data_IF_952569138059
#
_entry.id   IF_952569138059
#
_cell.length_a   1.000
_cell.length_b   1.000
_cell.length_c   1.000
_cell.angle_alpha   90.00
_cell.angle_beta   90.00
_cell.angle_gamma   90.00
#
_symmetry.space_group_name_H-M   'P 1'
#
loop_
_entity.id
_entity.type
_entity.pdbx_description
1 polymer ?
#
# COMPACT_ATOMS: atom_id res chain seq x y z
N UNK A 1 11.97 17.21 11.03
CA UNK A 1 11.30 16.43 12.27
C UNK A 1 9.97 16.07 11.94
N UNK A 2 9.14 15.28 12.55
CA UNK A 2 8.69 14.51 11.92
C UNK A 2 7.22 14.61 13.13
N UNK A 3 5.86 14.60 12.59
CA UNK A 3 4.92 14.50 13.68
C UNK A 3 3.88 13.35 12.89
N UNK A 4 3.01 12.62 13.79
CA UNK A 4 2.09 11.80 13.22
C UNK A 4 0.77 10.88 14.12
N UNK A 5 -0.34 10.74 13.92
CA UNK A 5 -1.07 9.96 14.50
C UNK A 5 -1.34 9.23 13.65
N UNK A 6 -2.50 8.25 14.08
CA UNK A 6 -3.30 7.26 13.64
C UNK A 6 -4.76 8.01 13.56
N UNK A 7 -5.96 7.75 12.79
CA UNK A 7 -7.49 8.29 13.00
C UNK A 7 -8.14 7.02 11.96
N UNK A 8 -9.26 6.80 12.59
CA UNK A 8 -10.15 5.43 11.99
C UNK A 8 -10.57 6.76 10.34
N UNK A 9 -10.85 8.17 10.52
CA UNK A 9 -11.86 8.57 10.38
C UNK A 9 -11.02 9.38 8.80
N UNK A 10 -9.80 9.95 9.13
CA UNK A 10 -8.95 10.86 8.68
C UNK A 10 -7.32 10.33 8.25
N UNK A 11 -7.17 10.21 7.00
CA UNK A 11 -5.57 9.83 6.91
C UNK A 11 -4.90 10.96 5.85
N UNK A 12 -3.76 11.71 5.78
CA UNK A 12 -3.50 12.94 5.37
C UNK A 12 -2.43 12.72 5.88
N UNK A 13 -0.82 12.87 4.55
CA UNK A 13 0.03 12.93 4.83
C UNK A 13 0.67 14.19 3.90
N UNK A 14 1.78 14.97 4.30
CA UNK A 14 2.35 16.24 4.38
C UNK A 14 4.28 16.10 4.41
N UNK A 15 4.57 16.30 3.49
CA UNK A 15 5.97 16.51 2.77
C UNK A 15 6.25 17.80 3.07
N UNK A 16 7.54 17.73 3.66
CA UNK A 16 8.13 19.47 3.36
C UNK A 16 9.91 19.20 3.50
N UNK A 17 10.54 20.35 2.63
CA UNK A 17 11.94 20.22 2.09
C UNK A 17 11.83 21.81 2.51
N UNK A 18 12.76 21.92 3.05
CA UNK A 18 13.63 23.45 3.88
C UNK A 18 12.26 24.19 3.55
N UNK A 19 11.25 23.58 4.56
CA UNK A 19 9.79 24.26 4.61
C UNK A 19 9.08 24.51 3.06
N UNK A 20 8.99 24.11 2.72
CA UNK A 20 8.83 24.24 0.76
C UNK A 20 7.82 22.57 1.19
N UNK A 21 6.62 22.64 0.89
CA UNK A 21 5.66 21.48 0.30
C UNK A 21 6.34 20.98 -0.45
N UNK A 22 6.39 19.97 -0.53
CA UNK A 22 6.74 18.67 -1.75
C UNK A 22 4.96 17.90 -1.96
N UNK A 23 4.31 18.55 -3.36
CA UNK A 23 3.38 17.56 -3.68
C UNK A 23 3.24 16.07 -3.67
N UNK A 24 4.43 15.76 -4.21
CA UNK A 24 4.86 14.05 -4.57
C UNK A 24 5.64 13.36 -3.84
N UNK A 25 6.20 14.23 -2.70
CA UNK A 25 6.89 13.85 -1.90
C UNK A 25 8.37 13.59 -2.38
N UNK A 26 8.34 12.62 -3.15
CA UNK A 26 9.69 12.03 -3.69
C UNK A 26 10.87 11.00 -2.38
N UNK A 27 11.80 11.19 -2.35
CA UNK A 27 12.62 10.70 -1.55
C UNK A 27 12.33 10.44 0.42
N UNK A 28 11.21 11.59 0.81
CA UNK A 28 10.72 11.58 2.21
C UNK A 28 9.22 10.72 1.86
N UNK A 29 8.23 10.64 1.34
CA UNK A 29 7.64 9.66 0.79
C UNK A 29 8.32 8.14 0.74
N UNK A 30 9.04 7.89 -0.33
CA UNK A 30 10.00 6.50 -0.05
C UNK A 30 10.78 6.27 1.40
N UNK A 31 11.41 7.22 1.77
CA UNK A 31 11.65 6.93 3.37
C UNK A 31 10.38 6.43 4.68
N UNK A 32 9.08 7.49 4.38
CA UNK A 32 7.99 7.23 5.04
C UNK A 32 7.42 5.63 4.79
N UNK A 33 7.00 5.33 3.88
CA UNK A 33 6.75 4.07 3.21
C UNK A 33 7.60 3.15 3.51
N UNK A 34 8.91 2.94 3.61
CA UNK A 34 9.81 2.13 3.94
C UNK A 34 10.16 1.75 5.92
N UNK A 35 10.20 2.79 6.32
CA UNK A 35 10.31 3.08 7.49
C UNK A 35 9.18 2.38 8.40
N UNK A 36 7.85 3.09 7.99
CA UNK A 36 6.46 2.38 8.76
C UNK A 36 6.19 1.03 8.46
N UNK A 37 6.41 0.76 7.68
CA UNK A 37 5.91 -0.51 7.31
C UNK A 37 7.14 -2.00 8.11
N UNK A 38 8.16 -1.29 7.52
CA UNK A 38 9.63 -2.14 8.68
C UNK A 38 9.31 -2.20 10.17
N UNK A 39 8.76 -0.94 10.82
CA UNK A 39 8.97 -1.02 12.01
C UNK A 39 7.12 -1.80 12.46
N UNK A 40 6.23 -1.45 11.77
CA UNK A 40 5.00 -2.33 12.23
C UNK A 40 4.88 -3.63 12.18
N UNK A 41 5.42 -3.74 11.08
CA UNK A 41 5.73 -5.56 10.70
C UNK A 41 6.38 -6.05 11.82
N UNK A 42 7.82 -5.28 12.10
CA UNK A 42 8.34 -5.77 13.37
C UNK A 42 7.51 -5.80 14.63
N UNK A 43 6.75 -4.90 15.18
CA UNK A 43 6.00 -4.83 16.11
C UNK A 43 4.82 -5.99 16.22
N UNK A 44 4.48 -6.40 15.17
CA UNK A 44 3.20 -7.15 14.38
C UNK A 44 3.70 -8.47 15.00
N UNK A 45 4.80 -8.91 13.91
CA UNK A 45 5.39 -10.28 14.43
C UNK A 45 6.30 -10.41 16.02
N UNK A 46 6.71 -9.71 16.08
CA UNK A 46 7.67 -9.60 18.05
C UNK A 46 5.67 -10.19 18.63
N UNK A 47 5.16 -8.80 18.78
CA UNK A 47 3.56 -9.62 19.43
C UNK A 47 3.27 -10.21 18.88
N UNK A 48 3.33 -11.18 18.24
CA UNK A 48 2.51 -12.52 17.38
C UNK A 48 0.55 -12.00 17.11
N UNK A 49 0.85 -10.84 16.71
CA UNK A 49 -0.52 -10.23 15.67
C UNK A 49 -1.00 -10.26 15.06
N UNK A 50 0.06 -11.65 14.01
CA UNK A 50 -0.62 -12.15 12.46
C UNK A 50 -0.84 -13.58 12.68
N UNK A 51 -1.90 -14.23 12.32
CA UNK A 51 -2.78 -15.44 12.48
C UNK A 51 -1.87 -15.93 11.51
N UNK A 52 -1.72 -17.40 11.75
CA UNK A 52 -1.13 -18.43 10.70
C UNK A 52 -1.42 -18.51 9.42
N UNK A 53 -0.24 -18.38 8.72
CA UNK A 53 -0.31 -17.69 7.10
C UNK A 53 -1.10 -16.36 6.52
N UNK A 54 -0.82 -15.36 7.61
CA UNK A 54 -1.16 -14.19 7.24
C UNK A 54 -0.15 -13.41 7.04
N UNK A 55 -0.37 -12.97 5.31
CA UNK A 55 0.64 -11.86 4.57
C UNK A 55 0.92 -10.94 5.63
N UNK A 56 2.26 -10.47 5.30
CA UNK A 56 2.79 -8.58 5.66
C UNK A 56 1.53 -7.62 5.37
N UNK A 57 2.29 -7.15 6.56
CA UNK A 57 1.27 -5.27 5.99
C UNK A 57 1.52 -4.77 5.02
N UNK A 58 0.79 -4.20 4.10
CA UNK A 58 1.65 -3.30 3.35
C UNK A 58 1.29 -1.53 3.90
N UNK A 59 1.79 -0.69 2.68
CA UNK A 59 1.45 0.91 3.35
C UNK A 59 0.50 1.38 3.10
N UNK A 60 -0.57 0.44 2.09
CA UNK A 60 -1.94 0.80 1.74
C UNK A 60 -2.53 0.32 3.27
N UNK A 61 -2.20 -0.46 4.45
CA UNK A 61 -3.14 -0.61 5.45
C UNK A 61 -2.97 0.37 6.40
N UNK A 62 -1.42 1.17 6.39
CA UNK A 62 -1.37 2.29 6.97
C UNK A 62 -2.10 3.28 6.57
N UNK A 63 -1.46 4.14 5.76
CA UNK A 63 -2.14 5.01 5.10
C UNK A 63 -3.08 5.48 5.15
N UNK A 64 -4.07 4.41 4.91
CA UNK A 64 -5.69 4.41 5.36
C UNK A 64 -6.20 5.27 7.05
N UNK A 65 -5.30 5.45 7.56
CA UNK A 65 -5.31 5.31 8.73
C UNK A 65 -3.97 6.62 9.57
N UNK A 66 -3.22 6.79 8.64
CA UNK A 66 -2.10 7.75 8.92
C UNK A 66 -1.95 8.98 8.47
N UNK A 67 -2.12 10.05 9.99
CA UNK A 67 -1.71 11.27 9.54
C UNK A 67 -0.66 11.85 9.90
N UNK A 68 -0.19 12.18 9.36
CA UNK A 68 1.39 12.38 8.74
C UNK A 68 2.01 13.73 8.55
N UNK A 69 2.88 14.24 9.09
CA UNK A 69 3.34 15.83 8.74
C UNK A 69 4.98 15.60 9.14
N UNK A 70 5.95 15.41 7.78
CA UNK A 70 7.62 15.65 7.88
C UNK A 70 8.15 16.44 7.09
N UNK A 71 8.69 17.74 8.08
CA UNK A 71 9.83 17.89 7.31
C UNK A 71 11.21 18.06 7.58
N UNK A 72 12.19 17.85 6.29
CA UNK A 72 13.24 17.51 6.42
C UNK A 72 14.12 18.70 5.99
N UNK A 73 15.66 19.13 6.65
CA UNK A 73 16.42 20.42 5.88
C UNK A 73 17.63 19.44 5.19
N UNK A 74 17.93 20.63 4.25
CA UNK A 74 19.38 20.07 3.39
C UNK A 74 20.31 21.25 3.10
N UNK A 75 21.06 20.90 2.90
CA UNK A 75 22.05 22.58 1.93
C UNK A 75 22.33 21.71 0.52
N UNK A 76 21.77 20.51 0.34
CA UNK A 76 21.61 20.01 -1.00
C UNK A 76 20.32 19.36 -1.40
N UNK A 77 19.94 20.12 -2.62
CA UNK A 77 18.44 19.83 -2.62
C UNK A 77 18.42 19.32 -4.36
N UNK A 78 18.00 18.15 -4.38
CA UNK A 78 17.94 17.45 -6.61
C UNK A 78 16.20 17.77 -6.72
N UNK A 79 16.19 18.66 -7.34
CA UNK A 79 14.47 18.08 -7.11
C UNK A 79 13.84 16.78 -8.49
N UNK A 80 13.67 16.57 -8.56
CA UNK A 80 12.72 15.79 -9.68
C UNK A 80 12.43 16.63 -10.87
N UNK A 81 12.14 17.96 -10.68
CA UNK A 81 11.69 18.92 -11.93
C UNK A 81 11.49 20.30 -11.45
N UNK A 82 11.59 21.20 -12.29
CA UNK A 82 11.55 23.09 -12.06
C UNK A 82 10.18 23.19 -11.17
N UNK A 83 9.04 22.56 -10.89
CA UNK A 83 8.14 22.84 -9.86
C UNK A 83 8.60 22.41 -8.83
N UNK A 84 9.95 21.57 -8.22
CA UNK A 84 10.21 21.64 -6.95
C UNK A 84 8.86 20.31 -6.25
N UNK A 85 7.75 19.78 -6.57
CA UNK A 85 6.90 19.10 -6.12
C UNK A 85 7.72 17.83 -5.70
N UNK A 86 8.86 16.87 -6.15
CA UNK A 86 9.22 15.84 -5.56
C UNK A 86 10.90 16.26 -5.57
N UNK A 87 11.48 15.73 -4.30
CA UNK A 87 13.20 15.15 -4.14
C UNK A 87 13.35 13.79 -4.57
N UNK A 88 14.78 14.10 -5.27
CA UNK A 88 15.35 12.95 -5.48
C UNK A 88 16.44 12.40 -4.96
N UNK A 89 16.91 13.28 -3.77
CA UNK A 89 18.26 12.80 -2.70
C UNK A 89 17.96 11.37 -2.22
N UNK A 90 19.21 10.33 -2.85
CA UNK A 90 18.90 9.11 -2.22
C UNK A 90 19.52 8.95 -0.62
N UNK A 91 20.49 9.89 -0.54
CA UNK A 91 20.85 10.40 1.20
C UNK A 91 19.84 11.13 2.54
N UNK A 92 19.05 11.36 1.78
CA UNK A 92 17.96 12.49 2.70
C UNK A 92 16.70 10.60 2.78
N UNK A 93 16.55 9.89 1.62
CA UNK A 93 15.56 8.94 1.89
C UNK A 93 16.48 8.19 2.89
N UNK A 94 18.00 7.97 2.68
CA UNK A 94 18.80 7.03 3.33
C UNK A 94 18.58 7.04 5.30
N UNK A 95 19.18 8.32 5.50
CA UNK A 95 18.95 9.12 6.95
C UNK A 95 16.98 9.60 7.16
N UNK A 96 16.81 10.07 6.29
CA UNK A 96 14.91 9.31 6.40
C UNK A 96 14.27 8.17 7.40
N UNK A 97 15.03 7.18 6.53
CA UNK A 97 14.63 5.86 6.34
C UNK A 97 15.29 5.71 8.10
N UNK A 98 16.01 5.27 8.47
CA UNK A 98 16.83 5.25 9.56
C UNK A 98 16.21 5.68 10.60
N UNK A 99 15.92 7.14 10.97
CA UNK A 99 16.24 8.07 11.74
C UNK A 99 14.08 7.61 12.08
N UNK A 100 13.45 7.57 11.03
CA UNK A 100 12.00 6.81 11.27
C UNK A 100 11.50 5.86 11.77
N UNK A 101 12.54 4.82 11.60
CA UNK A 101 12.74 3.51 11.84
C UNK A 101 12.92 3.48 13.48
N UNK A 102 14.21 4.24 13.81
CA UNK A 102 14.55 4.12 15.13
C UNK A 102 13.76 4.74 16.25
N UNK A 103 13.27 5.59 15.35
CA UNK A 103 12.00 7.17 16.06
C UNK A 103 11.07 6.23 16.86
N UNK A 104 10.23 4.63 15.24
CA UNK A 104 8.90 4.64 15.67
C UNK A 104 9.38 2.92 16.67
N UNK A 105 10.40 2.69 16.41
CA UNK A 105 10.61 1.59 17.56
C UNK A 105 11.05 2.08 19.00
N UNK A 106 11.79 3.23 19.54
CA UNK A 106 11.56 3.53 20.63
C UNK A 106 10.31 3.91 21.06
N UNK A 107 9.20 4.21 20.00
CA UNK A 107 8.12 4.86 20.38
C UNK A 107 7.42 3.54 21.05
N UNK A 108 7.13 2.80 19.98
CA UNK A 108 6.29 1.64 20.33
C UNK A 108 7.20 1.05 21.64
N UNK A 109 8.15 0.92 22.02
CA UNK A 109 8.54 0.42 23.54
C UNK A 109 8.13 1.34 24.25
N UNK A 110 8.23 2.45 24.47
CA UNK A 110 7.69 3.08 25.80
C UNK A 110 5.88 3.63 25.41
N UNK A 111 5.60 3.46 24.60
CA UNK A 111 3.82 3.57 24.65
C UNK A 111 3.02 2.30 23.71
N UNK A 112 3.25 0.97 24.44
CA UNK A 112 3.10 -0.38 24.14
C UNK A 112 1.56 0.12 24.53
N UNK A 113 0.76 0.49 24.98
CA UNK A 113 -0.53 0.69 24.77
C UNK A 113 -0.93 1.24 23.83
N UNK A 114 -0.76 2.12 22.99
CA UNK A 114 -0.85 3.09 22.01
C UNK A 114 -0.58 2.20 20.50
N UNK A 115 0.76 1.83 20.84
CA UNK A 115 1.47 0.85 19.86
C UNK A 115 0.38 -0.33 19.21
N UNK A 116 -0.24 -1.20 20.38
CA UNK A 116 -1.29 -2.03 20.58
C UNK A 116 -2.06 -1.28 19.91
N UNK A 117 -3.14 -0.46 19.54
CA UNK A 117 -3.96 0.12 19.31
C UNK A 117 -3.98 0.44 17.80
N UNK A 118 -2.72 1.05 17.56
CA UNK A 118 -2.44 1.34 16.22
C UNK A 118 -1.93 0.16 15.62
N UNK A 119 -1.59 -0.61 16.21
CA UNK A 119 -1.67 -2.39 15.37
C UNK A 119 -2.42 -2.96 14.98
N UNK A 120 -3.62 -2.83 15.87
CA UNK A 120 -5.13 -3.46 15.52
C UNK A 120 -6.06 -2.37 14.57
N UNK A 121 -5.64 -1.32 14.75
CA UNK A 121 -6.36 -0.59 13.60
C UNK A 121 -5.54 -0.68 12.06
N UNK A 122 -4.25 -1.20 12.39
CA UNK A 122 -3.64 -1.39 10.97
C UNK A 122 -4.44 -2.77 10.46
N UNK A 123 -4.19 -3.58 11.04
CA UNK A 123 -4.38 -5.14 10.96
C UNK A 123 -6.32 -5.28 10.19
N UNK A 124 -7.11 -4.71 11.01
CA UNK A 124 -8.03 -4.28 10.85
C UNK A 124 -8.53 -3.78 9.34
N UNK A 125 -7.12 -2.52 9.21
CA UNK A 125 -7.58 -2.13 7.28
C UNK A 125 -7.41 -3.32 6.54
N UNK A 126 -5.44 -3.85 6.58
CA UNK A 126 -5.52 -4.87 6.21
C UNK A 126 -6.48 -6.09 6.27
N UNK A 127 -7.37 -6.48 6.94
CA UNK A 127 -8.05 -7.55 6.60
C UNK A 127 -9.34 -7.37 5.83
N UNK A 128 -9.80 -5.71 6.05
CA UNK A 128 -11.09 -5.54 5.26
C UNK A 128 -10.43 -5.40 3.98
N UNK A 129 -9.41 -5.06 3.70
CA UNK A 129 -8.82 -4.58 2.21
C UNK A 129 -8.77 -6.21 1.36
N UNK A 130 -8.48 -7.24 2.13
CA UNK A 130 -7.96 -8.47 1.49
C UNK A 130 -9.53 -9.41 1.62
N UNK A 131 -10.65 -8.53 2.34
CA UNK A 131 -11.70 -9.47 2.04
C UNK A 131 -12.32 -8.89 0.89
N UNK A 132 -12.55 -7.48 0.89
CA UNK A 132 -12.92 -6.87 -0.28
C UNK A 132 -12.14 -6.92 -1.85
N UNK A 133 -11.00 -7.14 -1.43
CA UNK A 133 -10.31 -8.38 -2.71
C UNK A 133 -10.41 -9.18 -3.16
N UNK A 134 -11.16 -9.86 -2.30
CA UNK A 134 -11.47 -11.40 -2.78
C UNK A 134 -12.87 -11.52 -3.08
N UNK A 135 -13.88 -10.37 -2.09
CA UNK A 135 -15.27 -10.68 -2.93
C UNK A 135 -15.15 -10.08 -4.64
N UNK A 136 -14.19 -9.36 -4.89
CA UNK A 136 -14.27 -8.47 -6.08
C UNK A 136 -13.88 -9.67 -7.12
N UNK A 137 -12.58 -10.24 -6.75
CA UNK A 137 -12.38 -11.22 -7.83
C UNK A 137 -13.11 -12.84 -7.91
N UNK A 138 -13.76 -13.22 -6.60
CA UNK A 138 -14.83 -14.14 -6.86
C UNK A 138 -16.43 -13.34 -7.79
N UNK A 139 -16.77 -11.95 -7.31
CA UNK A 139 -18.16 -11.51 -8.58
C UNK A 139 -17.29 -11.48 -10.00
N UNK A 140 -16.08 -10.78 -10.13
CA UNK A 140 -15.45 -10.75 -11.59
C UNK A 140 -15.47 -12.47 -12.33
N UNK A 141 -14.86 -13.42 -11.41
CA UNK A 141 -14.91 -14.71 -11.82
C UNK A 141 -16.22 -15.19 -12.22
N UNK A 142 -17.12 -15.36 -11.06
CA UNK A 142 -18.70 -15.07 -11.59
C UNK A 142 -19.24 -14.79 -13.12
N UNK A 143 -18.62 -13.34 -13.27
CA UNK A 143 -19.41 -12.91 -14.46
C UNK A 143 -18.49 -12.89 -15.27
N UNK A 144 -17.21 -13.29 -15.48
CA UNK A 144 -16.45 -13.95 -16.65
C UNK A 144 -16.55 -15.35 -16.89
N UNK A 145 -17.07 -16.25 -16.23
CA UNK A 145 -17.79 -17.83 -16.35
C UNK A 145 -19.26 -17.83 -17.03
N UNK A 146 -19.83 -16.51 -17.06
CA UNK A 146 -21.12 -16.44 -17.56
C UNK A 146 -21.07 -15.90 -18.64
N UNK A 147 -19.93 -15.73 -19.20
CA UNK A 147 -19.88 -14.72 -20.78
C UNK A 147 -19.55 -15.79 -21.68
N UNK A 148 -20.79 -16.74 -21.67
CA UNK A 148 -20.92 -17.45 -22.86
C UNK A 148 -21.04 -16.69 -24.15
N UNK A 149 -19.48 -16.78 -24.67
CA UNK A 149 -19.39 -15.99 -26.53
C UNK A 149 -20.62 -16.50 -27.44
N UNK A 150 -20.72 -17.62 -27.00
CA UNK A 150 -21.92 -18.56 -28.07
C UNK A 150 -22.90 -17.75 -28.14
N UNK A 151 -23.43 -17.36 -26.73
CA UNK A 151 -24.65 -15.95 -26.58
C UNK A 151 -25.10 -14.66 -27.62
N UNK A 152 -23.85 -14.40 -27.25
CA UNK A 152 -23.31 -13.03 -27.67
C UNK A 152 -23.06 -12.80 -29.19
N UNK A 153 -22.87 -13.77 -30.03
CA UNK A 153 -22.87 -13.41 -31.64
C UNK A 153 -24.21 -14.43 -31.87
N UNK A 154 -24.94 -13.75 -32.84
CA UNK A 154 -26.07 -14.38 -33.55
C UNK A 154 -25.08 -15.44 -34.71
N UNK A 155 -26.00 -16.64 -35.12
CA UNK A 155 -25.38 -17.24 -35.57
C UNK A 155 -23.91 -18.18 -35.40
N UNK A 156 -23.28 -17.80 -34.77
CA UNK A 156 -22.11 -18.72 -33.66
C UNK A 156 -22.62 -19.95 -33.13
N UNK A 157 -22.09 -21.13 -33.88
CA UNK A 157 -22.49 -22.38 -33.23
C UNK A 157 -21.15 -22.67 -32.69
N UNK A 158 -21.07 -23.29 -31.55
CA UNK A 158 -19.57 -23.41 -31.48
C UNK A 158 -19.05 -25.54 -31.50
N UNK A 159 -18.60 -25.78 -31.64
CA UNK A 159 -17.83 -26.98 -32.03
C UNK A 159 -18.06 -27.94 -30.93
N UNK A 160 -18.75 -29.37 -31.20
CA UNK A 160 -19.25 -30.01 -30.11
C UNK A 160 -18.22 -31.00 -29.43
N UNK A 161 -16.94 -30.99 -30.52
CA UNK A 161 -15.63 -31.83 -29.75
C UNK A 161 -14.94 -30.86 -29.01
N UNK A 162 -14.62 -31.49 -28.04
CA UNK A 162 -13.64 -30.77 -27.12
C UNK A 162 -12.10 -31.11 -27.60
N UNK A 163 -11.28 -32.06 -28.50
CA UNK A 163 -10.26 -32.02 -28.80
C UNK A 163 -10.16 -31.06 -29.66
N UNK A 164 -8.75 -30.30 -29.45
CA UNK A 164 -8.72 -29.10 -29.95
C UNK A 164 -7.85 -29.27 -31.49
N UNK A 165 -7.30 -30.70 -31.80
CA UNK A 165 -6.69 -30.75 -32.98
C UNK A 165 -7.78 -31.20 -34.02
N UNK A 166 -9.40 -31.40 -33.70
CA UNK A 166 -10.19 -31.67 -34.47
C UNK A 166 -11.14 -30.66 -34.51
N UNK A 167 -10.79 -29.32 -33.95
CA UNK A 167 -11.84 -28.03 -34.14
C UNK A 167 -11.44 -27.49 -35.65
N UNK A 168 -12.25 -27.02 -36.09
CA UNK A 168 -12.38 -25.98 -37.67
C UNK A 168 -13.63 -25.04 -37.62
N UNK A 169 -12.54 -23.85 -37.57
CA UNK A 169 -13.82 -22.22 -37.90
C UNK A 169 -14.07 -22.29 -39.48
N UNK A 170 -15.31 -22.21 -39.54
CA UNK A 170 -15.79 -22.03 -40.73
C UNK A 170 -16.45 -20.67 -40.52
N UNK A 171 -16.07 -19.61 -41.76
CA UNK A 171 -16.65 -18.35 -41.71
C UNK A 171 -17.81 -18.24 -42.81
N UNK A 172 -18.90 -17.94 -42.56
CA UNK A 172 -19.95 -18.21 -43.67
C UNK A 172 -20.10 -16.21 -43.77
#
# INVERSE_FOLDING_TARGET
SCAFCFSSAVSRIEYYHNSSWLEHGGAPDKAVRSAFVSAIDAYLKQNNKYNKSESKVTYQDIFDSLVLVTNCFSTQTSYENQTKKAITNRFIQEAMTEFLKEGLEIYFIENKSEADKIAEQILINKRSREQAEKARLNIKKKLSGNIDLANRVQKFVDCRTKDVARRELYIV
#
